data_IF_717122821805
#
_entry.id   IF_717122821805
#
_cell.length_a   1.000
_cell.length_b   1.000
_cell.length_c   1.000
_cell.angle_alpha   90.00
_cell.angle_beta   90.00
_cell.angle_gamma   90.00
#
_symmetry.space_group_name_H-M   'P 1'
#
loop_
_entity.id
_entity.type
_entity.pdbx_description
1 polymer ?
#
# COMPACT_ATOMS: atom_id res chain seq x y z
N UNK A 1 -1.69 -11.11 14.41
CA UNK A 1 -2.04 -10.13 13.57
C UNK A 1 -2.84 -9.34 13.13
N UNK A 2 -3.56 -10.73 12.72
CA UNK A 2 -5.16 -10.92 12.82
C UNK A 2 -6.10 -9.31 13.79
N UNK A 3 -5.50 -9.60 15.11
CA UNK A 3 -6.44 -8.94 16.47
C UNK A 3 -5.96 -7.15 16.09
N UNK A 4 -4.69 -7.59 15.81
CA UNK A 4 -3.93 -6.30 15.17
C UNK A 4 -4.65 -5.46 14.19
N UNK A 5 -4.91 -5.76 13.20
CA UNK A 5 -5.95 -5.71 12.11
C UNK A 5 -6.94 -4.91 11.70
N UNK A 6 -7.56 -5.95 12.54
CA UNK A 6 -8.99 -5.83 12.73
C UNK A 6 -9.19 -4.25 13.28
N UNK A 7 -8.80 -4.55 14.41
CA UNK A 7 -8.80 -3.08 15.43
C UNK A 7 -8.19 -1.89 14.47
N UNK A 8 -6.99 -1.61 14.02
CA UNK A 8 -6.67 -0.76 13.56
C UNK A 8 -7.59 -0.21 12.08
N UNK A 9 -8.13 -1.55 11.61
CA UNK A 9 -9.56 -1.20 10.31
C UNK A 9 -10.65 -0.77 11.75
N UNK A 10 -10.84 -1.13 12.33
CA UNK A 10 -12.27 -0.59 13.05
C UNK A 10 -12.07 0.83 13.92
N UNK A 11 -10.82 1.11 14.49
CA UNK A 11 -10.81 1.85 15.14
C UNK A 11 -9.61 3.01 15.26
N UNK A 12 -8.67 2.46 14.19
CA UNK A 12 -7.77 3.23 13.65
C UNK A 12 -6.55 3.65 14.45
N UNK A 13 -5.67 3.91 14.10
CA UNK A 13 -3.70 3.87 14.34
C UNK A 13 -4.25 4.38 16.00
N UNK A 14 -4.99 5.94 16.22
CA UNK A 14 -4.46 6.76 17.32
C UNK A 14 -5.17 5.69 18.65
N UNK A 15 -6.57 5.15 17.82
CA UNK A 15 -7.85 5.07 19.54
C UNK A 15 -7.32 3.23 19.69
N UNK A 16 -6.44 2.80 18.70
CA UNK A 16 -5.78 1.41 18.74
C UNK A 16 -4.53 1.09 20.03
N UNK A 17 -4.62 0.51 21.33
CA UNK A 17 -3.77 0.77 22.33
C UNK A 17 -3.26 -0.91 21.79
N UNK A 18 -2.21 -1.04 22.27
CA UNK A 18 -1.46 -2.40 22.81
C UNK A 18 -2.48 -3.47 23.99
N UNK A 19 -2.92 -2.69 24.89
CA UNK A 19 -3.80 -3.50 25.86
C UNK A 19 -5.20 -4.27 25.06
N UNK A 20 -6.18 -3.07 24.14
CA UNK A 20 -6.85 -4.09 23.48
C UNK A 20 -6.54 -5.17 22.38
N UNK A 21 -5.45 -5.18 21.55
CA UNK A 21 -4.93 -5.44 20.84
C UNK A 21 -4.76 -7.21 21.67
N UNK A 22 -4.05 -7.13 22.76
CA UNK A 22 -3.72 -8.22 23.89
C UNK A 22 -4.70 -9.04 24.54
N UNK A 23 -5.88 -8.03 24.75
CA UNK A 23 -7.09 -8.16 24.89
C UNK A 23 -7.86 -9.12 23.50
N UNK A 24 -8.43 -8.76 22.83
CA UNK A 24 -8.45 -9.12 21.57
C UNK A 24 -7.69 -10.28 21.27
N UNK A 25 -6.63 -10.40 21.39
CA UNK A 25 -5.99 -11.51 20.68
C UNK A 25 -5.99 -12.77 21.73
N UNK A 26 -6.07 -12.40 23.04
CA UNK A 26 -6.76 -13.49 23.91
C UNK A 26 -5.06 -14.09 24.44
N UNK A 27 -4.29 -13.20 24.36
CA UNK A 27 -2.77 -13.81 25.32
C UNK A 27 -2.39 -13.35 26.20
N UNK A 28 -1.44 -13.37 27.34
CA UNK A 28 -0.86 -12.81 27.95
C UNK A 28 0.16 -11.57 27.71
N UNK A 29 -0.62 -10.35 28.77
CA UNK A 29 0.54 -9.45 28.45
C UNK A 29 1.92 -9.61 28.23
N UNK A 30 2.18 -10.77 29.30
CA UNK A 30 4.17 -10.50 29.07
C UNK A 30 4.39 -11.28 27.86
N UNK A 31 3.42 -11.60 26.89
CA UNK A 31 4.00 -12.57 25.58
C UNK A 31 3.59 -11.47 24.57
N UNK A 32 3.19 -10.32 24.56
CA UNK A 32 3.11 -9.58 23.49
C UNK A 32 4.29 -8.64 23.59
N UNK A 33 4.66 -8.45 25.02
CA UNK A 33 5.82 -7.61 25.23
C UNK A 33 7.29 -8.07 24.84
N UNK A 34 7.51 -9.16 24.70
CA UNK A 34 8.18 -10.27 24.02
C UNK A 34 8.21 -10.69 22.42
N UNK A 35 7.16 -10.36 21.56
CA UNK A 35 6.77 -10.22 20.41
C UNK A 35 7.11 -8.79 20.03
N UNK A 36 6.71 -8.15 20.61
CA UNK A 36 6.88 -6.43 19.94
C UNK A 36 7.13 -5.74 21.39
N UNK A 37 7.89 -4.52 20.54
CA UNK A 37 8.36 -3.50 21.47
C UNK A 37 7.86 -2.18 21.55
N UNK A 38 6.51 -2.09 20.28
CA UNK A 38 5.65 -0.99 20.82
C UNK A 38 4.69 -0.85 19.78
N UNK A 39 3.64 0.01 19.94
CA UNK A 39 2.18 -0.37 18.68
C UNK A 39 2.53 0.11 17.56
N UNK A 40 3.74 0.91 17.26
CA UNK A 40 3.99 1.35 16.05
C UNK A 40 4.65 0.03 15.25
N UNK A 41 5.39 -0.92 16.29
CA UNK A 41 6.70 -2.40 15.73
C UNK A 41 4.88 -2.97 15.09
N UNK A 42 4.24 -3.02 15.82
CA UNK A 42 2.74 -4.22 15.48
C UNK A 42 2.23 -3.13 14.18
N UNK A 43 2.34 -1.78 14.05
CA UNK A 43 1.48 -1.45 12.93
C UNK A 43 2.54 -1.99 11.82
N UNK A 44 3.61 -1.26 12.05
CA UNK A 44 5.02 -1.57 10.67
C UNK A 44 4.44 -2.80 10.50
N UNK A 45 4.55 -4.50 10.71
CA UNK A 45 4.49 -5.30 10.33
C UNK A 45 2.76 -5.42 9.82
N UNK A 46 1.77 -5.03 10.42
CA UNK A 46 0.44 -4.99 9.56
C UNK A 46 0.55 -4.19 7.87
N UNK A 47 1.16 -3.24 7.85
CA UNK A 47 1.94 -1.92 6.76
C UNK A 47 2.82 -3.13 6.07
N UNK A 48 3.49 -3.80 6.50
CA UNK A 48 4.58 -4.82 5.19
C UNK A 48 3.93 -6.00 5.27
N UNK A 49 2.76 -6.41 6.02
CA UNK A 49 2.17 -7.37 5.57
C UNK A 49 1.33 -7.15 4.22
N UNK A 50 0.39 -5.72 4.34
CA UNK A 50 -0.43 -5.01 3.33
C UNK A 50 0.36 -5.28 1.78
N UNK A 51 1.83 -4.10 1.61
CA UNK A 51 3.11 -4.54 1.26
C UNK A 51 2.99 -5.82 0.15
N UNK A 52 3.19 -6.39 0.94
CA UNK A 52 3.57 -8.06 0.36
C UNK A 52 2.26 -8.61 0.00
N UNK A 53 1.13 -8.16 0.47
CA UNK A 53 0.05 -9.38 -0.07
C UNK A 53 -0.07 -7.98 -1.37
N UNK A 54 -0.07 -6.99 -1.66
CA UNK A 54 -0.82 -6.37 -2.82
C UNK A 54 0.32 -6.83 -4.01
N UNK A 55 1.51 -7.14 -3.88
CA UNK A 55 2.86 -7.64 -4.68
C UNK A 55 2.46 -9.01 -4.80
N UNK A 56 1.98 -9.91 -4.01
CA UNK A 56 1.65 -11.35 -4.31
C UNK A 56 0.47 -11.46 -5.14
N UNK A 57 -0.59 -10.47 -4.73
CA UNK A 57 -2.08 -10.19 -6.12
C UNK A 57 -2.08 -9.84 -7.31
N UNK A 58 -0.50 -8.69 -7.05
CA UNK A 58 -0.28 -8.66 -8.50
C UNK A 58 0.04 -9.93 -9.28
N UNK A 59 0.78 -10.68 -8.42
CA UNK A 59 1.07 -11.87 -9.54
C UNK A 59 0.05 -12.98 -10.12
N UNK A 60 -1.12 -12.58 -9.12
CA UNK A 60 -2.30 -13.66 -10.04
C UNK A 60 -3.52 -12.85 -11.39
N UNK A 61 -3.55 -11.25 -10.86
CA UNK A 61 -4.21 -10.98 -11.85
C UNK A 61 -3.09 -10.73 -12.96
N UNK A 62 -2.38 -9.81 -13.15
CA UNK A 62 -1.27 -9.41 -14.11
C UNK A 62 -1.07 -10.87 -15.29
N UNK A 63 -0.94 -9.97 -16.66
CA UNK A 63 -0.08 -11.30 -17.56
C UNK A 63 1.46 -11.33 -17.17
N UNK A 64 1.40 -12.76 -17.19
CA UNK A 64 2.90 -13.34 -17.00
C UNK A 64 3.72 -12.31 -17.64
N UNK A 65 3.86 -11.80 -18.61
CA UNK A 65 5.02 -10.97 -19.85
C UNK A 65 4.62 -8.93 -19.94
N UNK A 66 3.63 -8.88 -18.62
CA UNK A 66 3.48 -7.27 -17.63
C UNK A 66 5.25 -7.19 -17.94
N UNK A 67 5.12 -5.84 -18.10
CA UNK A 67 6.36 -5.06 -18.12
C UNK A 67 6.89 -5.01 -16.70
N UNK A 68 8.19 -5.17 -16.48
CA UNK A 68 8.13 -4.66 -15.04
C UNK A 68 7.59 -3.82 -13.79
N UNK A 69 7.78 -2.75 -14.47
CA UNK A 69 7.44 -0.94 -14.49
C UNK A 69 5.57 -1.12 -14.24
N UNK A 70 4.84 -1.93 -15.20
CA UNK A 70 3.21 -2.19 -14.56
C UNK A 70 3.13 -2.80 -13.55
N UNK A 71 4.03 -4.23 -13.27
CA UNK A 71 3.67 -5.31 -12.11
C UNK A 71 3.87 -4.06 -11.00
N UNK A 72 5.12 -2.95 -10.69
CA UNK A 72 5.07 -2.00 -9.63
C UNK A 72 3.85 -1.28 -9.40
N UNK A 73 3.44 -0.77 -10.58
CA UNK A 73 2.30 0.35 -10.76
C UNK A 73 0.58 -0.68 -9.71
N UNK A 74 0.88 -2.00 -9.83
CA UNK A 74 -0.66 -2.38 -9.12
C UNK A 74 -0.14 -2.05 -7.49
N UNK A 75 0.88 -2.14 -6.82
CA UNK A 75 0.50 -2.47 -5.66
C UNK A 75 0.31 -0.83 -5.09
N UNK A 76 0.38 0.51 -6.14
CA UNK A 76 0.42 1.71 -5.64
C UNK A 76 -1.20 1.88 -6.10
N UNK A 77 -1.39 1.61 -7.27
CA UNK A 77 -2.93 1.74 -7.84
C UNK A 77 -4.04 1.45 -6.82
N UNK A 78 -3.76 -0.02 -6.41
CA UNK A 78 -4.52 -0.70 -5.02
C UNK A 78 -4.65 0.62 -3.93
N UNK A 79 -3.27 0.81 -3.10
CA UNK A 79 -3.44 1.87 -2.21
C UNK A 79 -4.08 3.29 -2.58
N UNK A 80 -3.80 3.88 -3.51
CA UNK A 80 -4.97 4.78 -4.34
C UNK A 80 -6.49 4.61 -3.86
N UNK A 81 -6.73 3.58 -4.97
CA UNK A 81 -8.40 3.04 -4.91
C UNK A 81 -9.19 2.74 -3.90
N UNK A 82 -7.93 1.91 -2.71
CA UNK A 82 -8.74 1.47 -1.25
C UNK A 82 -8.89 2.87 -0.59
N UNK A 83 -7.36 3.67 -0.72
CA UNK A 83 -7.86 5.02 0.24
C UNK A 83 -8.84 6.17 -0.19
N UNK A 84 -8.86 6.31 -1.65
CA UNK A 84 -10.22 7.01 -1.69
C UNK A 84 -11.18 6.67 -1.34
N UNK A 85 -11.66 5.25 -1.40
CA UNK A 85 -13.20 4.90 -0.51
C UNK A 85 -13.01 4.40 0.62
N UNK A 86 -11.74 4.52 1.08
CA UNK A 86 -12.55 4.51 2.83
C UNK A 86 -10.90 5.44 3.84
N UNK A 87 -12.34 6.18 4.33
CA UNK A 87 -10.92 6.84 5.45
C UNK A 87 -10.39 6.65 5.97
N UNK A 88 -10.55 5.19 6.49
CA UNK A 88 -9.94 4.80 7.30
C UNK A 88 -8.64 3.69 6.89
N UNK A 89 -8.63 3.03 5.53
CA UNK A 89 -7.24 2.65 5.38
C UNK A 89 -6.39 3.93 4.73
N UNK A 90 -6.78 5.29 3.93
CA UNK A 90 -6.55 6.29 4.23
C UNK A 90 -5.63 6.88 5.42
N UNK A 91 -6.52 7.18 6.32
CA UNK A 91 -5.94 7.57 7.46
C UNK A 91 -4.77 6.24 7.81
N UNK A 92 -4.67 5.34 8.15
CA UNK A 92 -3.84 4.58 8.00
C UNK A 92 -2.74 4.16 7.59
N UNK A 93 -2.88 4.27 6.12
CA UNK A 93 -1.52 4.60 5.22
C UNK A 93 -0.83 5.80 5.34
N UNK A 94 -1.73 6.86 5.41
CA UNK A 94 -0.96 8.55 5.83
C UNK A 94 -0.51 8.37 7.38
N UNK A 95 -0.85 7.64 8.29
CA UNK A 95 -0.39 7.60 9.30
C UNK A 95 1.32 6.29 9.06
N UNK A 96 1.14 5.71 8.52
CA UNK A 96 2.71 5.13 8.32
C UNK A 96 3.72 5.80 7.60
N UNK A 97 2.94 6.45 6.58
CA UNK A 97 3.67 7.77 5.80
C UNK A 97 4.48 8.95 6.92
N UNK A 98 3.77 9.31 7.67
CA UNK A 98 4.11 9.90 8.84
C UNK A 98 5.04 9.68 9.77
N UNK A 99 4.82 8.40 10.27
CA UNK A 99 6.22 7.70 10.93
C UNK A 99 7.46 7.28 10.19
N UNK A 100 8.39 8.24 10.52
CA UNK A 100 10.15 7.74 9.84
C UNK A 100 10.35 6.30 9.54
N UNK A 101 10.28 5.97 10.67
CA UNK A 101 11.22 4.32 11.00
C UNK A 101 9.98 3.37 9.64
N UNK A 102 8.54 3.26 10.16
CA UNK A 102 7.44 3.22 8.82
C UNK A 102 7.90 2.81 7.49
N UNK A 103 7.66 4.44 7.10
CA UNK A 103 7.61 4.66 6.03
C UNK A 103 8.98 4.12 4.93
N UNK A 104 10.59 4.79 6.02
CA UNK A 104 11.66 4.07 5.93
C UNK A 104 11.98 2.58 5.41
N UNK A 105 11.02 1.82 6.26
CA UNK A 105 11.10 0.17 6.20
C UNK A 105 10.63 -0.15 5.18
N UNK A 106 9.44 0.85 4.54
CA UNK A 106 8.74 0.39 3.56
C UNK A 106 9.59 0.59 1.90
N UNK A 107 10.42 2.08 2.44
CA UNK A 107 10.93 2.54 0.93
C UNK A 107 12.34 1.00 0.93
N UNK A 108 12.86 0.87 2.09
CA UNK A 108 14.21 -0.14 1.99
C UNK A 108 13.57 -1.61 1.29
N UNK A 109 12.30 -1.78 2.21
CA UNK A 109 11.73 -3.20 1.36
C UNK A 109 11.33 -2.97 0.01
N UNK A 110 10.85 -2.10 -0.32
CA UNK A 110 10.52 -1.89 -1.58
C UNK A 110 11.62 -1.78 -2.61
N UNK A 111 12.66 -1.35 -2.76
CA UNK A 111 13.90 -0.79 -2.89
C UNK A 111 14.82 -2.24 -3.24
N UNK A 112 14.56 -3.09 -2.17
CA UNK A 112 15.18 -5.04 -2.35
C UNK A 112 14.20 -5.17 -3.45
N UNK A 113 13.22 -5.85 -3.33
CA UNK A 113 12.12 -6.24 -3.80
C UNK A 113 12.42 -5.69 -5.36
N UNK A 114 12.80 -4.67 -6.03
CA UNK A 114 13.03 -4.36 -7.21
C UNK A 114 14.50 -4.49 -7.40
N UNK A 115 15.45 -4.75 -7.05
CA UNK A 115 16.54 -5.10 -7.25
C UNK A 115 16.78 -6.46 -7.57
N UNK A 116 15.93 -7.21 -6.34
CA UNK A 116 16.48 -8.78 -6.52
C UNK A 116 15.15 -9.28 -7.98
N UNK A 117 14.11 -8.75 -8.10
CA UNK A 117 12.91 -9.36 -9.28
C UNK A 117 13.22 -8.70 -10.75
N UNK A 118 13.75 -7.00 -10.95
CA UNK A 118 14.12 -6.33 -11.81
C UNK A 118 15.29 -6.83 -13.09
N UNK A 119 15.06 -8.51 -13.45
CA UNK A 119 15.99 -8.67 -14.08
C UNK A 119 16.82 -7.78 -15.38
N UNK A 120 15.47 -7.02 -16.38
CA UNK A 120 15.99 -6.04 -17.22
C UNK A 120 16.84 -4.92 -16.88
N UNK A 121 16.95 -5.06 -15.51
CA UNK A 121 17.44 -3.44 -14.68
C UNK A 121 16.62 -2.24 -15.85
N UNK A 122 15.32 -2.54 -15.84
CA UNK A 122 14.00 -1.59 -16.18
C UNK A 122 14.87 0.11 -15.26
N UNK A 123 14.26 -0.56 -13.83
CA UNK A 123 14.31 0.45 -13.23
C UNK A 123 15.44 0.71 -12.98
N UNK A 124 16.27 1.81 -12.73
CA UNK A 124 18.26 2.24 -12.40
C UNK A 124 18.10 1.84 -10.99
N UNK A 125 18.27 0.72 -10.31
CA UNK A 125 18.15 0.75 -9.06
C UNK A 125 19.82 1.09 -8.26
N UNK A 126 20.46 0.66 -9.32
CA UNK A 126 22.60 0.88 -9.07
C UNK A 126 22.86 2.68 -9.08
N UNK A 127 21.89 2.87 -9.76
CA UNK A 127 22.26 4.91 -9.58
C UNK A 127 22.02 5.55 -8.37
N UNK A 128 23.04 6.15 -8.01
CA UNK A 128 23.40 7.01 -6.77
C UNK A 128 22.51 7.70 -6.49
N UNK A 129 21.43 8.08 -7.22
CA UNK A 129 20.07 8.78 -6.60
C UNK A 129 18.88 8.01 -6.09
N UNK A 130 19.14 6.52 -6.59
CA UNK A 130 17.69 5.68 -6.30
C UNK A 130 16.94 6.24 -5.44
N UNK A 131 17.70 5.83 -4.24
CA UNK A 131 17.21 5.99 -3.36
C UNK A 131 16.22 7.67 -2.72
N UNK A 132 16.88 8.73 -3.28
CA UNK A 132 16.41 9.87 -3.38
C UNK A 132 14.81 9.93 -4.62
N UNK A 133 15.04 9.25 -5.54
CA UNK A 133 14.29 9.35 -6.26
C UNK A 133 12.78 8.47 -5.86
N UNK A 134 13.00 7.11 -4.67
CA UNK A 134 12.09 6.58 -4.29
C UNK A 134 11.34 7.04 -3.05
N UNK A 135 12.29 8.25 -2.50
CA UNK A 135 11.73 9.43 -1.64
C UNK A 135 11.04 10.05 -1.89
N UNK A 136 11.60 10.87 -3.45
CA UNK A 136 10.68 11.57 -3.91
C UNK A 136 9.08 10.97 -4.14
N UNK A 137 9.28 9.71 -5.00
CA UNK A 137 7.94 9.06 -5.14
C UNK A 137 7.15 9.41 -4.01
N UNK A 138 7.35 8.59 -3.14
CA UNK A 138 6.50 8.11 -1.77
C UNK A 138 6.50 9.51 -1.11
N UNK A 139 6.94 10.73 -1.31
CA UNK A 139 6.56 12.15 -0.62
C UNK A 139 5.10 12.28 -1.07
N UNK A 140 5.46 12.68 -2.93
CA UNK A 140 4.32 12.76 -3.78
C UNK A 140 3.05 11.17 -3.76
N UNK A 141 3.45 10.65 -2.96
CA UNK A 141 2.02 9.48 -2.91
C UNK A 141 1.68 9.88 -1.67
N UNK A 142 2.19 9.81 -0.35
CA UNK A 142 2.03 9.87 0.89
C UNK A 142 0.96 11.42 0.76
N UNK A 143 1.10 12.23 0.40
CA UNK A 143 0.51 13.63 0.23
C UNK A 143 -1.03 13.90 -0.46
N UNK A 144 -0.96 12.67 -1.63
CA UNK A 144 -2.09 12.41 -2.26
C UNK A 144 -2.92 11.48 -0.81
N UNK A 145 -2.37 10.44 -0.25
CA UNK A 145 -3.37 9.46 0.49
C UNK A 145 -3.90 10.53 1.58
N UNK A 146 -2.76 11.43 2.58
CA UNK A 146 -3.19 11.95 3.69
C UNK A 146 -4.03 13.33 2.63
N UNK A 147 -4.23 13.36 1.42
CA UNK A 147 -5.43 14.48 1.06
C UNK A 147 -6.88 13.38 0.91
N UNK A 148 -6.66 12.43 1.12
CA UNK A 148 -8.01 11.03 0.87
C UNK A 148 -8.26 11.27 2.57
N UNK A 149 -7.52 11.11 3.35
CA UNK A 149 -7.98 11.24 4.68
C UNK A 149 -8.69 12.31 5.20
N UNK A 150 -7.80 13.90 4.48
CA UNK A 150 -8.29 14.79 4.92
C UNK A 150 -9.50 15.66 4.77
N UNK A 151 -9.72 15.39 3.54
CA UNK A 151 -10.39 15.73 2.19
C UNK A 151 -10.96 15.41 1.24
N UNK A 152 -11.96 14.48 1.67
CA UNK A 152 -12.68 13.15 1.10
C UNK A 152 -13.33 14.15 0.05
N UNK A 153 -13.03 13.17 -1.66
CA UNK A 153 -13.86 13.98 -2.10
C UNK A 153 -13.36 15.10 -3.02
N UNK A 154 -11.98 15.62 -2.49
CA UNK A 154 -11.45 16.86 -3.35
C UNK A 154 -10.62 16.11 -4.38
N UNK A 155 -10.56 15.24 -4.53
CA UNK A 155 -9.60 14.24 -6.26
C UNK A 155 -10.41 12.97 -6.24
N UNK A 156 -10.21 12.61 -7.18
CA UNK A 156 -10.63 11.14 -7.53
C UNK A 156 -9.36 9.95 -7.74
N UNK A 157 -9.31 9.03 -7.50
CA UNK A 157 -8.30 8.26 -7.72
C UNK A 157 -7.65 8.21 -8.64
N UNK A 158 -8.53 7.99 -10.27
CA UNK A 158 -7.60 8.38 -11.62
C UNK A 158 -7.20 9.17 -12.00
N UNK A 159 -7.57 10.73 -10.99
CA UNK A 159 -6.71 11.55 -11.43
C UNK A 159 -5.39 11.39 -10.07
N UNK A 160 -5.47 10.73 -9.27
CA UNK A 160 -4.23 10.77 -8.39
C UNK A 160 -3.03 9.54 -8.98
N UNK A 161 -3.86 8.56 -9.50
CA UNK A 161 -2.86 7.50 -9.69
C UNK A 161 -2.36 7.91 -11.16
N UNK A 162 -2.97 8.92 -12.23
CA UNK A 162 -2.03 9.24 -13.67
C UNK A 162 -0.90 10.35 -13.21
N UNK A 163 -1.25 11.25 -11.86
CA UNK A 163 -0.22 11.89 -11.62
C UNK A 163 1.01 11.13 -11.14
N UNK A 164 0.75 10.24 -10.06
CA UNK A 164 1.47 9.67 -9.41
C UNK A 164 2.71 8.73 -10.62
N UNK A 165 1.34 7.96 -11.41
CA UNK A 165 2.12 7.16 -12.61
C UNK A 165 3.42 8.36 -13.94
N UNK A 166 2.96 9.26 -13.39
CA UNK A 166 3.56 10.33 -14.47
C UNK A 166 4.93 10.83 -13.59
N UNK A 167 5.04 10.99 -12.62
CA UNK A 167 6.03 11.56 -11.52
C UNK A 167 6.87 9.94 -11.31
N UNK A 168 6.36 8.72 -10.98
CA UNK A 168 7.22 7.70 -11.12
C UNK A 168 7.63 7.00 -12.52
N UNK A 169 7.57 7.68 -13.57
CA UNK A 169 8.09 7.56 -14.70
C UNK A 169 9.04 8.52 -15.10
N UNK A 170 8.62 9.71 -14.90
CA UNK A 170 9.51 10.89 -14.85
C UNK A 170 10.44 10.80 -13.90
N UNK A 171 10.48 10.38 -12.67
CA UNK A 171 11.53 9.86 -11.58
C UNK A 171 12.45 9.03 -11.83
N UNK A 172 12.17 7.81 -12.55
CA UNK A 172 12.82 7.12 -13.17
C UNK A 172 13.36 7.06 -14.51
N UNK A 173 13.35 7.98 -15.30
CA UNK A 173 13.43 7.80 -16.34
C UNK A 173 12.86 6.63 -17.37
N UNK A 174 11.44 6.73 -16.97
CA UNK A 174 11.20 5.54 -18.02
C UNK A 174 10.09 5.59 -18.78
N UNK A 175 9.52 4.95 -19.89
CA UNK A 175 9.12 5.10 -21.19
C UNK A 175 7.58 5.27 -20.31
N UNK A 176 7.02 6.41 -21.20
CA UNK A 176 5.72 7.00 -21.24
C UNK A 176 4.62 6.88 -22.13
N UNK A 177 5.70 5.41 -23.00
CA UNK A 177 4.46 5.59 -24.20
C UNK A 177 3.72 4.42 -23.67
N UNK A 178 2.16 4.72 -24.37
CA UNK A 178 0.58 4.40 -24.04
C UNK A 178 0.35 4.04 -22.47
N UNK A 179 1.30 5.43 -21.51
CA UNK A 179 1.22 5.63 -20.05
C UNK A 179 -0.28 5.25 -19.12
N UNK A 180 -0.78 6.25 -19.94
CA UNK A 180 -2.36 6.35 -19.81
C UNK A 180 -3.38 5.01 -19.73
N UNK A 181 -2.93 4.25 -21.02
CA UNK A 181 -3.73 2.85 -21.37
C UNK A 181 -3.21 1.74 -20.58
N UNK A 182 -1.72 1.80 -20.31
CA UNK A 182 -1.39 0.78 -19.20
C UNK A 182 -1.51 1.10 -17.62
N UNK A 183 -1.74 2.33 -17.51
CA UNK A 183 -2.30 2.73 -15.84
C UNK A 183 -3.79 1.76 -15.90
N UNK A 184 -4.62 2.71 -16.86
CA UNK A 184 -6.31 2.15 -17.33
C UNK A 184 -6.27 0.31 -16.80
N UNK A 185 -5.34 -0.44 -17.31
CA UNK A 185 -5.37 -2.30 -17.62
C UNK A 185 -5.00 -2.13 -15.87
N UNK A 186 -4.46 -1.61 -15.40
CA UNK A 186 -3.67 -2.02 -14.00
C UNK A 186 -4.95 -1.84 -13.20
N UNK A 187 -5.63 -0.20 -13.03
CA UNK A 187 -6.60 0.37 -12.76
C UNK A 187 -8.10 -0.36 -12.89
N UNK A 188 -8.51 -1.73 -14.14
CA UNK A 188 -9.28 -2.00 -14.30
C UNK A 188 -9.19 -3.23 -13.83
N UNK A 189 -8.13 -4.16 -13.33
CA UNK A 189 -7.80 -4.93 -12.78
C UNK A 189 -8.03 -5.01 -11.01
N UNK A 190 -7.59 -3.79 -10.82
CA UNK A 190 -7.71 -3.40 -9.05
C UNK A 190 -8.91 -2.89 -8.82
N UNK A 191 -10.09 -2.31 -9.74
CA UNK A 191 -11.59 -1.77 -9.24
C UNK A 191 -12.31 -2.96 -9.85
N UNK A 192 -11.99 -3.90 -10.80
CA UNK A 192 -12.48 -4.92 -10.80
C UNK A 192 -13.08 -6.50 -9.66
N UNK A 193 -11.47 -6.80 -9.63
CA UNK A 193 -11.20 -8.08 -8.92
C UNK A 193 -11.03 -7.83 -7.32
N UNK A 194 -11.24 -8.87 -6.70
CA UNK A 194 -11.80 -9.03 -5.10
C UNK A 194 -10.11 -9.57 -4.73
N UNK A 195 -9.12 -8.66 -4.01
CA UNK A 195 -7.92 -8.52 -3.55
C UNK A 195 -7.94 -8.62 -2.20
N UNK A 196 -7.32 -9.68 -1.80
CA UNK A 196 -7.00 -10.06 -0.17
C UNK A 196 -5.84 -9.48 0.22
N UNK A 197 -5.79 -8.72 1.44
CA UNK A 197 -5.08 -7.73 2.16
C UNK A 197 -5.21 -7.90 3.35
N UNK A 198 -3.78 -8.34 4.40
CA UNK A 198 -4.12 -8.75 5.34
C UNK A 198 -5.03 -9.73 5.76
N UNK A 199 -5.38 -10.67 5.63
CA UNK A 199 -6.66 -11.60 5.55
C UNK A 199 -7.89 -10.81 5.59
N UNK A 200 -7.77 -9.40 4.72
CA UNK A 200 -8.91 -8.71 4.36
C UNK A 200 -9.42 -8.95 2.99
N UNK A 201 -10.53 -9.15 2.38
CA UNK A 201 -11.07 -9.64 0.74
C UNK A 201 -11.54 -7.44 0.55
N UNK A 202 -10.78 -6.82 -0.04
CA UNK A 202 -11.00 -5.41 -0.76
C UNK A 202 -12.23 -5.98 -1.70
N UNK A 203 -13.50 -5.62 -1.54
CA UNK A 203 -14.36 -5.69 -2.54
C UNK A 203 -15.05 -4.50 -3.10
N UNK A 204 -14.74 -4.37 -3.86
CA UNK A 204 -15.64 -3.26 -5.01
C UNK A 204 -16.61 -3.09 -4.95
N UNK A 205 -17.33 -2.24 -4.53
CA UNK A 205 -19.40 -2.21 -4.78
C UNK A 205 -19.74 -1.41 -5.44
N UNK A 206 -20.84 -1.12 -5.89
CA UNK A 206 -21.64 -0.70 -6.81
C UNK A 206 -21.19 1.04 -5.93
N UNK A 207 -20.26 2.48 -6.82
CA UNK A 207 -20.65 3.69 -5.96
C UNK A 207 -18.72 3.95 -5.67
N UNK A 208 -18.28 5.03 -5.30
CA UNK A 208 -17.17 5.15 -4.93
C UNK A 208 -17.13 4.65 -3.52
N UNK A 209 -16.91 3.58 -3.00
CA UNK A 209 -16.95 2.56 -1.55
C UNK A 209 -16.59 0.97 -1.97
N UNK A 210 -15.70 0.59 -1.04
CA UNK A 210 -15.02 -0.76 -1.02
C UNK A 210 -15.52 -1.12 0.20
N UNK A 211 -15.62 -2.56 0.66
CA UNK A 211 -16.48 -3.12 1.33
C UNK A 211 -15.02 -4.20 1.98
N UNK A 212 -14.43 -4.32 2.90
CA UNK A 212 -13.60 -5.04 3.91
C UNK A 212 -14.08 -6.04 4.27
N UNK A 213 -14.39 -7.24 4.07
CA UNK A 213 -14.53 -8.45 4.69
C UNK A 213 -13.43 -9.47 5.31
N UNK A 214 -13.13 -10.20 6.52
CA UNK A 214 -12.30 -11.22 6.61
C UNK A 214 -12.65 -12.55 5.27
N UNK A 215 -11.71 -12.96 5.66
CA UNK A 215 -11.28 -14.15 4.80
C UNK A 215 -11.42 -15.22 5.79
N UNK A 216 -12.77 -16.18 5.27
CA UNK A 216 -13.78 -17.13 6.26
C UNK A 216 -12.43 -18.02 6.15
N UNK A 217 -12.33 -18.60 7.42
CA UNK A 217 -11.41 -20.08 7.31
C UNK A 217 -11.87 -21.14 7.07
#
# INVERSE_FOLDING_TARGET
>A
MDASIELFIKNGYEKTTTRQIIQKAGILNGSLYNLFESKDQIFSDVIMEAMWDSIRESEKYMPKNTPFADMISFPICLLIYASSRSQRVAELFATSNRIWEINKRVAESMAEWVKERDVNHTIPTDSPDFEVRLYACMGALGTIIERFEKEPGSMTDVQAINVVAEILVSTFGLSTMNLESRVGSVYEIVSTHEVVICGMRVVPQDGDSIQLEPVES
#
